data_IF_892435763015
#
_entry.id   IF_892435763015
#
_cell.length_a   1.000
_cell.length_b   1.000
_cell.length_c   1.000
_cell.angle_alpha   90.00
_cell.angle_beta   90.00
_cell.angle_gamma   90.00
#
_symmetry.space_group_name_H-M   'P 1'
#
loop_
_entity.id
_entity.type
_entity.pdbx_description
1 polymer ?
#
# COMPACT_ATOMS: atom_id res chain seq x y z
N UNK A 1 25.44 20.82 37.05
CA UNK A 1 25.85 20.35 35.84
C UNK A 1 24.92 19.28 35.42
N UNK A 2 24.17 19.62 34.97
CA UNK A 2 23.98 19.52 33.04
C UNK A 2 24.83 18.56 32.50
N UNK A 3 24.44 17.51 31.69
CA UNK A 3 23.13 16.98 30.96
C UNK A 3 23.62 15.98 30.55
N UNK A 4 22.52 14.97 29.23
CA UNK A 4 22.69 14.11 28.65
C UNK A 4 23.15 13.04 28.87
N UNK A 5 22.54 11.78 28.68
CA UNK A 5 21.67 11.70 27.36
C UNK A 5 21.02 10.39 27.48
N UNK A 6 19.80 10.56 27.69
CA UNK A 6 18.18 9.89 27.18
C UNK A 6 18.37 9.41 25.90
N UNK A 7 18.91 8.29 25.99
CA UNK A 7 18.97 7.83 24.17
C UNK A 7 19.27 5.90 24.32
N UNK A 8 17.95 5.88 24.60
CA UNK A 8 17.48 4.39 24.82
C UNK A 8 16.37 4.33 24.45
N UNK A 9 15.81 5.65 23.48
CA UNK A 9 14.47 5.54 22.80
C UNK A 9 14.84 5.77 21.39
N UNK A 10 14.48 4.08 20.75
CA UNK A 10 14.22 4.20 19.27
C UNK A 10 15.62 4.20 18.14
N UNK A 11 16.38 2.94 18.75
CA UNK A 11 17.03 2.08 17.41
C UNK A 11 16.55 0.75 17.38
N UNK A 12 15.59 0.29 17.91
CA UNK A 12 15.11 -0.82 17.58
C UNK A 12 14.23 -0.77 16.52
N UNK A 13 13.29 0.51 15.81
CA UNK A 13 12.33 0.88 15.28
C UNK A 13 13.23 0.91 13.52
N UNK A 14 14.19 0.55 13.48
CA UNK A 14 14.81 1.01 11.96
C UNK A 14 14.73 -0.38 11.40
N UNK A 15 15.00 -1.37 11.94
CA UNK A 15 15.33 -2.79 11.31
C UNK A 15 14.41 -3.60 10.16
N UNK A 16 13.47 -3.18 9.91
CA UNK A 16 12.76 -4.07 9.83
C UNK A 16 11.04 -3.88 8.14
N UNK A 17 12.09 -2.62 7.45
CA UNK A 17 11.45 -2.06 6.28
C UNK A 17 11.41 -1.84 5.01
N UNK A 18 12.38 -2.48 4.95
CA UNK A 18 13.15 -2.84 3.60
C UNK A 18 12.29 -3.29 2.49
N UNK A 19 11.39 -4.40 2.35
CA UNK A 19 10.83 -5.34 1.84
C UNK A 19 9.45 -4.61 1.18
N UNK A 20 9.07 -3.47 1.87
CA UNK A 20 7.78 -2.43 1.35
C UNK A 20 7.95 -1.74 0.56
N UNK A 21 6.93 -1.61 -0.31
CA UNK A 21 6.91 -0.36 -1.17
C UNK A 21 5.42 0.22 -0.77
N UNK A 22 5.24 1.41 -0.40
CA UNK A 22 4.32 2.61 -0.16
C UNK A 22 3.75 2.91 -1.58
N UNK A 23 3.04 3.00 -1.63
CA UNK A 23 2.17 3.29 -3.12
C UNK A 23 1.04 5.09 -2.94
N UNK A 24 1.68 6.05 -2.59
CA UNK A 24 0.62 6.92 -2.23
C UNK A 24 -0.51 6.89 -3.29
N UNK A 25 -2.02 7.87 -3.07
CA UNK A 25 -2.63 8.06 -3.78
C UNK A 25 -2.57 8.83 -5.51
N UNK A 26 -1.46 9.03 -5.29
CA UNK A 26 -0.38 9.59 -6.94
C UNK A 26 -0.67 8.67 -7.29
N UNK A 27 -0.18 7.84 -6.81
CA UNK A 27 0.63 6.26 -8.25
C UNK A 27 -1.20 5.04 -8.25
N UNK A 28 -1.92 5.32 -7.42
CA UNK A 28 -2.42 4.42 -7.50
C UNK A 28 -4.18 4.78 -7.74
N UNK A 29 -3.91 6.39 -7.87
CA UNK A 29 -5.35 6.75 -8.36
C UNK A 29 -6.90 6.44 -6.86
N UNK A 30 -5.92 5.52 -6.11
CA UNK A 30 -6.87 5.42 -4.63
C UNK A 30 -7.12 6.94 -4.12
N UNK A 31 -8.16 6.83 -2.39
CA UNK A 31 -8.37 8.05 -1.93
C UNK A 31 -6.99 7.48 -0.79
N UNK A 32 -6.38 6.45 -0.85
CA UNK A 32 -5.26 6.38 0.50
C UNK A 32 -4.35 5.93 -0.04
N UNK A 33 -3.19 6.19 0.95
CA UNK A 33 -2.23 4.87 0.52
C UNK A 33 -2.24 3.41 0.72
N UNK A 34 -1.60 2.64 0.27
CA UNK A 34 -1.44 1.38 -0.07
C UNK A 34 0.56 0.81 -0.19
N UNK A 35 0.06 -0.42 0.49
CA UNK A 35 1.79 -0.96 0.48
C UNK A 35 1.25 -2.22 0.08
N UNK A 36 2.82 -3.00 -0.87
CA UNK A 36 2.62 -4.58 -0.93
C UNK A 36 4.04 -4.78 -0.48
N UNK A 37 3.98 -5.80 -0.39
CA UNK A 37 5.35 -6.48 0.48
C UNK A 37 5.80 -7.91 -0.97
N UNK A 38 7.00 -8.13 -0.84
CA UNK A 38 7.57 -9.59 -0.74
C UNK A 38 6.90 -10.73 -0.30
N UNK A 39 7.14 -11.69 -0.51
CA UNK A 39 6.61 -12.79 0.21
C UNK A 39 7.31 -13.43 1.43
N UNK A 40 8.57 -12.84 1.50
CA UNK A 40 9.29 -12.56 2.86
C UNK A 40 8.93 -14.36 3.55
N UNK A 41 8.82 -15.36 2.73
CA UNK A 41 9.22 -16.82 3.09
C UNK A 41 7.63 -16.68 3.29
N UNK A 42 6.25 -16.09 3.41
CA UNK A 42 5.35 -16.61 3.47
C UNK A 42 4.46 -17.15 2.74
N UNK A 43 4.34 -18.83 2.93
CA UNK A 43 3.67 -19.11 1.89
C UNK A 43 2.19 -19.00 1.96
N UNK A 44 1.33 -17.91 2.03
CA UNK A 44 -0.25 -17.73 1.96
C UNK A 44 0.03 -16.66 0.46
N UNK A 45 -1.12 -16.38 0.05
CA UNK A 45 -1.75 -15.98 -1.04
C UNK A 45 -1.48 -14.57 -0.58
N UNK A 46 -0.76 -13.38 -1.75
CA UNK A 46 -0.41 -12.30 -1.06
C UNK A 46 -1.36 -11.14 -0.62
N UNK A 47 -1.08 -10.47 0.08
CA UNK A 47 -2.16 -9.37 0.45
C UNK A 47 -1.35 -7.34 0.23
N UNK A 48 -2.44 -6.88 0.11
CA UNK A 48 -2.16 -5.15 0.26
C UNK A 48 -2.72 -4.69 1.65
N UNK A 49 -1.44 -4.08 2.34
CA UNK A 49 -2.32 -3.40 3.50
C UNK A 49 -2.67 -1.91 2.41
N UNK A 50 -3.67 -1.59 3.30
CA UNK A 50 -4.60 -0.43 3.33
C UNK A 50 -4.78 0.61 4.17
N UNK A 51 -4.29 1.82 3.75
CA UNK A 51 -4.80 2.94 5.16
C UNK A 51 -6.35 3.38 5.40
N UNK A 52 -6.23 3.36 6.19
CA UNK A 52 -7.94 3.65 7.07
C UNK A 52 -7.74 5.43 7.14
N UNK A 53 -6.94 5.86 6.53
CA UNK A 53 -6.79 7.33 6.58
C UNK A 53 -6.91 7.62 5.03
N UNK A 54 -7.59 8.25 4.38
CA UNK A 54 -7.51 9.56 2.92
C UNK A 54 -6.60 10.36 2.99
N UNK A 55 -5.75 10.20 2.03
CA UNK A 55 -4.41 10.90 1.77
C UNK A 55 -3.18 10.31 1.41
N UNK A 56 -1.84 10.28 1.87
CA UNK A 56 -0.76 10.26 2.21
C UNK A 56 -0.30 10.30 3.17
N UNK A 57 -0.95 9.60 4.00
CA UNK A 57 -1.11 10.11 5.72
C UNK A 57 -1.33 8.50 6.11
N UNK A 58 -0.76 7.63 6.77
CA UNK A 58 -1.31 6.81 7.45
C UNK A 58 0.07 5.64 7.83
N UNK A 59 -0.14 4.74 8.84
CA UNK A 59 0.90 3.90 9.04
C UNK A 59 0.94 2.09 8.84
N UNK A 60 1.64 1.61 8.14
CA UNK A 60 1.52 0.62 7.57
C UNK A 60 1.04 -0.57 8.43
N UNK A 61 1.71 -0.07 10.27
CA UNK A 61 1.61 -1.12 10.90
C UNK A 61 0.05 -1.52 11.52
N UNK A 62 -0.58 -0.92 11.64
CA UNK A 62 -2.06 -1.23 11.85
C UNK A 62 -2.86 -1.28 10.52
N UNK A 63 -2.57 -0.84 9.44
CA UNK A 63 -3.09 -1.26 8.46
C UNK A 63 -4.01 -2.06 8.21
N UNK A 64 -5.31 -2.12 7.95
CA UNK A 64 -5.40 -3.79 7.50
C UNK A 64 -5.01 -4.22 6.36
N UNK A 65 -5.55 -5.64 6.18
CA UNK A 65 -4.82 -6.58 4.98
C UNK A 65 -5.87 -6.33 3.99
N UNK A 66 -6.06 -6.49 2.73
CA UNK A 66 -6.76 -6.80 1.52
C UNK A 66 -6.02 -8.37 1.07
N UNK A 67 -6.54 -9.54 0.76
CA UNK A 67 -6.07 -10.47 0.18
C UNK A 67 -6.09 -9.88 -1.33
N UNK A 68 -4.75 -10.70 -2.43
CA UNK A 68 -4.99 -10.36 -3.53
C UNK A 68 -5.75 -11.44 -4.45
N UNK A 69 -5.17 -13.24 -4.27
CA UNK A 69 -5.99 -14.29 -4.48
C UNK A 69 -6.80 -14.73 -3.40
N UNK A 70 -7.85 -16.30 -4.18
CA UNK A 70 -7.96 -15.88 -5.34
C UNK A 70 -8.61 -14.59 -5.60
N UNK A 71 -9.87 -14.25 -4.84
CA UNK A 71 -10.00 -12.64 -5.27
C UNK A 71 -10.14 -11.57 -3.97
N UNK A 72 -10.36 -10.18 -4.80
CA UNK A 72 -9.86 -9.35 -3.54
C UNK A 72 -10.90 -9.18 -2.45
N UNK A 73 -10.51 -9.35 -1.38
CA UNK A 73 -11.58 -9.42 0.06
C UNK A 73 -10.34 -9.10 1.24
N UNK A 74 -11.17 -8.30 2.11
CA UNK A 74 -10.84 -8.26 3.67
C UNK A 74 -10.46 -9.42 4.28
N UNK A 75 -9.23 -9.35 5.17
CA UNK A 75 -8.42 -10.91 5.80
C UNK A 75 -9.69 -10.51 7.16
N UNK A 76 -9.66 -9.10 7.58
CA UNK A 76 -10.47 -8.65 8.82
C UNK A 76 -11.60 -7.87 8.23
N UNK A 77 -12.69 -8.30 7.98
CA UNK A 77 -14.20 -7.70 7.79
C UNK A 77 -14.31 -6.44 8.51
N UNK A 78 -15.04 -5.47 7.79
CA UNK A 78 -15.32 -4.26 8.94
C UNK A 78 -14.05 -3.82 9.22
N UNK A 79 -13.16 -3.20 8.44
CA UNK A 79 -11.77 -2.61 9.22
C UNK A 79 -11.63 -1.64 8.33
N UNK A 80 -12.62 -1.24 6.95
CA UNK A 80 -12.36 -0.52 5.60
C UNK A 80 -14.34 -0.15 5.43
N UNK A 81 -14.97 0.91 5.19
CA UNK A 81 -16.28 1.42 4.49
C UNK A 81 -16.23 0.38 3.13
N UNK A 82 -17.23 0.42 3.02
CA UNK A 82 -17.56 -0.96 1.80
C UNK A 82 -17.69 0.05 0.10
N UNK A 83 -17.49 1.17 0.09
CA UNK A 83 -16.88 1.84 -1.14
C UNK A 83 -15.22 2.06 -1.18
N UNK A 84 -14.55 1.81 0.12
CA UNK A 84 -12.68 1.66 -0.20
C UNK A 84 -12.73 0.87 -0.40
N UNK A 85 -13.31 -0.57 -0.23
CA UNK A 85 -13.06 -2.07 -0.17
C UNK A 85 -13.06 -2.04 -1.97
N UNK A 86 -14.04 -1.47 -2.23
CA UNK A 86 -15.01 -2.02 -3.95
C UNK A 86 -13.66 -0.89 -4.72
N UNK A 87 -13.25 0.48 -4.18
CA UNK A 87 -12.27 0.87 -5.09
C UNK A 87 -10.69 0.17 -4.91
N UNK A 88 -10.76 -0.21 -3.64
CA UNK A 88 -9.29 -1.04 -3.45
C UNK A 88 -9.49 -2.12 -4.52
N UNK A 89 -10.20 -3.07 -4.05
CA UNK A 89 -10.45 -4.26 -4.89
C UNK A 89 -10.64 -4.50 -6.32
N UNK A 90 -10.83 -3.00 -7.25
CA UNK A 90 -11.27 -3.08 -8.43
C UNK A 90 -9.67 -2.33 -8.60
N UNK A 91 -9.06 -1.70 -8.03
CA UNK A 91 -7.60 -1.23 -8.06
C UNK A 91 -6.52 -2.67 -8.37
N UNK A 92 -6.54 -3.40 -7.49
CA UNK A 92 -6.52 -5.02 -6.72
C UNK A 92 -6.16 -6.00 -8.46
N UNK A 93 -7.26 -6.04 -9.06
CA UNK A 93 -8.08 -6.75 -10.08
C UNK A 93 -6.98 -6.29 -11.33
N UNK A 94 -7.23 -4.81 -11.01
CA UNK A 94 -6.43 -3.92 -12.67
C UNK A 94 -4.96 -4.11 -12.26
N UNK A 95 -4.17 -4.39 -10.89
CA UNK A 95 -2.93 -4.75 -11.21
C UNK A 95 -2.36 -5.76 -10.33
N UNK A 96 -2.96 -7.04 -10.63
CA UNK A 96 -2.99 -8.21 -9.73
C UNK A 96 -1.73 -8.67 -9.92
N UNK A 97 -1.19 -9.06 -11.30
CA UNK A 97 -0.10 -9.10 -11.94
C UNK A 97 1.17 -8.26 -11.51
N UNK A 98 1.09 -7.37 -11.40
CA UNK A 98 2.43 -6.25 -11.17
C UNK A 98 2.48 -6.67 -9.30
N UNK A 99 1.28 -7.11 -8.81
CA UNK A 99 1.84 -6.94 -7.38
C UNK A 99 1.98 -8.79 -6.65
N UNK A 100 1.12 -9.64 -7.38
CA UNK A 100 1.80 -10.84 -7.66
C UNK A 100 3.09 -11.17 -8.07
N UNK A 101 3.48 -10.34 -8.62
CA UNK A 101 5.35 -10.60 -9.60
C UNK A 101 6.09 -9.84 -8.49
N UNK A 102 5.50 -8.67 -7.73
CA UNK A 102 6.65 -8.46 -6.63
C UNK A 102 6.51 -9.28 -5.46
N UNK A 103 5.10 -9.64 -5.40
CA UNK A 103 5.38 -10.59 -4.24
C UNK A 103 6.04 -12.11 -4.30
N UNK A 104 5.78 -12.68 -5.66
CA UNK A 104 6.78 -13.90 -5.83
C UNK A 104 8.50 -13.69 -6.46
N UNK A 105 8.80 -12.54 -5.90
CA UNK A 105 9.95 -11.83 -6.27
C UNK A 105 10.66 -11.81 -7.83
N UNK A 106 9.32 -11.58 -8.91
CA UNK A 106 10.04 -11.56 -10.06
C UNK A 106 10.23 -10.42 -10.33
N UNK A 107 9.79 -8.86 -9.93
CA UNK A 107 10.29 -7.83 -10.08
C UNK A 107 10.95 -7.35 -8.78
N UNK A 108 11.24 -6.39 -9.18
CA UNK A 108 12.07 -4.99 -7.73
C UNK A 108 10.62 -4.30 -7.43
N UNK A 109 11.28 -3.44 -6.10
CA UNK A 109 10.69 -2.17 -6.04
C UNK A 109 10.38 -0.92 -7.09
N UNK A 110 11.46 -0.83 -7.99
CA UNK A 110 12.10 -0.12 -8.40
C UNK A 110 11.08 -0.13 -9.93
N UNK A 111 10.80 -1.76 -9.97
CA UNK A 111 9.85 -1.96 -11.37
C UNK A 111 8.25 -2.05 -10.99
N UNK A 112 7.91 -2.14 -9.67
CA UNK A 112 6.49 -1.36 -9.35
C UNK A 112 6.00 -0.17 -9.77
N UNK A 113 6.41 0.64 -9.44
CA UNK A 113 5.39 2.35 -9.92
C UNK A 113 5.29 2.57 -11.34
N UNK A 114 6.30 2.13 -12.47
CA UNK A 114 5.80 1.95 -13.73
C UNK A 114 5.09 1.49 -14.39
N UNK A 115 4.90 -0.07 -13.61
CA UNK A 115 4.05 -0.60 -14.07
C UNK A 115 2.56 -0.59 -13.82
N UNK A 116 2.03 0.17 -12.59
CA UNK A 116 1.06 0.32 -12.00
C UNK A 116 0.19 1.30 -13.01
N UNK A 117 -1.20 0.48 -12.97
CA UNK A 117 -2.09 1.26 -13.60
C UNK A 117 -3.44 2.31 -12.32
N UNK A 118 -3.65 3.22 -12.48
CA UNK A 118 -4.83 3.85 -11.86
C UNK A 118 -6.15 3.57 -11.97
N UNK A 119 -6.55 3.10 -10.57
CA UNK A 119 -8.06 3.16 -10.85
C UNK A 119 -9.04 4.14 -11.08
N UNK A 120 -8.36 5.18 -10.89
CA UNK A 120 -9.12 6.94 -11.81
C UNK A 120 -7.56 7.48 -12.53
N UNK A 121 -8.30 7.48 -14.19
CA UNK A 121 -6.88 8.61 -13.98
C UNK A 121 -7.04 9.64 -13.02
N UNK A 122 -5.83 10.66 -13.30
CA UNK A 122 -5.76 12.13 -13.13
C UNK A 122 -7.14 12.80 -13.95
N UNK A 123 -7.66 13.74 -13.29
CA UNK A 123 -8.55 14.08 -14.31
C UNK A 123 -7.74 15.69 -14.31
N UNK A 124 -7.71 15.79 -15.77
CA UNK A 124 -6.80 16.86 -16.31
C UNK A 124 -7.34 18.12 -15.49
N UNK A 125 -6.61 18.70 -14.66
CA UNK A 125 -7.34 19.83 -14.37
C UNK A 125 -7.29 21.04 -15.65
N UNK A 126 -8.68 20.83 -16.03
CA UNK A 126 -9.29 21.68 -17.26
C UNK A 126 -9.20 23.03 -16.36
N UNK A 127 -8.23 24.16 -16.18
CA UNK A 127 -8.75 25.22 -15.87
C UNK A 127 -9.43 26.02 -16.90
N UNK A 128 -10.46 26.56 -16.98
CA UNK A 128 -11.03 27.19 -18.23
C UNK A 128 -10.47 28.41 -17.44
N UNK A 129 -9.81 29.04 -17.84
CA UNK A 129 -9.21 30.08 -17.85
C UNK A 129 -10.72 31.08 -18.37
N UNK A 130 -11.32 32.25 -17.74
CA UNK A 130 -12.54 33.05 -18.31
C UNK A 130 -11.45 34.40 -18.74
#
# INVERSE_FOLDING_TARGET
MMDDLKNTTTTEAVAEDWAKVKLPPCVTGLPMAVWITDNDGYPRDGWVKVSTLHGDRGSWRPAPSIAVRPQPHEIVPGSLPAADIALVSRWIDLNREVIIDYWDGVIDCDEVKPRLQQVQPKRPSISVAQ
#
